data_IF_576747669188
#
_entry.id   IF_576747669188
#
_cell.length_a   1.000
_cell.length_b   1.000
_cell.length_c   1.000
_cell.angle_alpha   90.00
_cell.angle_beta   90.00
_cell.angle_gamma   90.00
#
_symmetry.space_group_name_H-M   'P 1'
#
loop_
_entity.id
_entity.type
_entity.pdbx_description
1 polymer ?
#
# COMPACT_ATOMS: atom_id res chain seq x y z
N UNK A 1 -22.76 9.97 -0.60
CA UNK A 1 -22.19 9.11 0.39
C UNK A 1 -21.39 9.62 1.10
N UNK A 2 -21.03 9.56 2.38
CA UNK A 2 -20.44 9.75 3.60
C UNK A 2 -19.11 8.92 3.85
N UNK A 3 -18.24 9.85 3.49
CA UNK A 3 -16.32 8.98 3.95
C UNK A 3 -15.76 9.11 4.77
N UNK A 4 -15.15 8.41 5.95
CA UNK A 4 -14.24 8.87 6.72
C UNK A 4 -12.80 8.14 5.87
N UNK A 5 -12.08 9.19 6.45
CA UNK A 5 -10.74 8.77 6.09
C UNK A 5 -10.18 8.54 7.44
N UNK A 6 -9.07 7.87 7.92
CA UNK A 6 -8.05 7.85 8.82
C UNK A 6 -6.54 7.89 8.32
N UNK A 7 -6.40 8.85 8.90
CA UNK A 7 -4.71 9.03 8.45
C UNK A 7 -4.77 9.61 6.90
N UNK A 8 -4.26 11.03 7.18
CA UNK A 8 -3.90 12.16 5.79
C UNK A 8 -2.61 12.68 5.08
N UNK A 9 -1.82 11.37 5.01
CA UNK A 9 -0.67 11.09 4.44
C UNK A 9 -1.07 10.96 2.54
N UNK A 10 -0.25 10.65 1.99
CA UNK A 10 -0.29 10.88 0.63
C UNK A 10 -1.44 9.85 0.45
N UNK A 11 -1.82 8.94 0.55
CA UNK A 11 -3.10 7.98 0.18
C UNK A 11 -4.39 8.59 0.82
N UNK A 12 -4.16 8.95 1.75
CA UNK A 12 -5.73 9.26 2.98
C UNK A 12 -6.09 10.42 2.22
N UNK A 13 -4.72 11.61 2.10
CA UNK A 13 -4.88 12.68 1.54
C UNK A 13 -5.58 12.61 -0.01
N UNK A 14 -5.37 11.66 -0.68
CA UNK A 14 -5.67 11.34 -2.25
C UNK A 14 -7.15 10.53 -2.12
N UNK A 15 -7.29 9.38 -1.60
CA UNK A 15 -8.92 9.54 -1.02
C UNK A 15 -9.80 10.23 -0.71
N UNK A 16 -9.51 11.76 0.22
CA UNK A 16 -9.64 12.72 0.65
C UNK A 16 -10.41 13.62 -0.70
N UNK A 17 -9.48 13.73 -1.11
CA UNK A 17 -9.54 15.24 -2.29
C UNK A 17 -10.47 13.88 -3.39
N UNK A 18 -10.26 13.01 -3.92
CA UNK A 18 -11.19 12.22 -4.97
C UNK A 18 -12.21 12.07 -4.56
N UNK A 19 -12.84 11.71 -3.46
CA UNK A 19 -14.24 11.39 -3.14
C UNK A 19 -14.91 12.93 -2.66
N UNK A 20 -14.06 13.76 -2.78
CA UNK A 20 -14.55 15.18 -2.40
C UNK A 20 -14.97 15.75 -3.89
N UNK A 21 -13.88 15.47 -4.47
CA UNK A 21 -14.13 15.85 -5.95
C UNK A 21 -15.45 15.02 -6.74
N UNK A 22 -15.85 13.85 -6.00
CA UNK A 22 -16.77 13.15 -6.56
C UNK A 22 -18.21 13.70 -6.12
N UNK A 23 -18.15 14.62 -4.90
CA UNK A 23 -19.39 15.34 -4.60
C UNK A 23 -19.85 14.34 -3.41
N UNK A 24 -18.82 13.79 -2.35
CA UNK A 24 -19.14 12.93 -1.21
C UNK A 24 -19.03 14.12 0.00
N UNK A 25 -19.09 13.80 0.96
CA UNK A 25 -19.12 14.31 2.26
C UNK A 25 -17.80 13.68 3.06
N UNK A 26 -16.63 14.65 3.06
CA UNK A 26 -15.41 13.58 3.38
C UNK A 26 -15.32 14.12 5.05
N UNK A 27 -15.22 12.82 5.99
CA UNK A 27 -14.78 13.38 7.78
C UNK A 27 -13.77 12.47 7.56
N UNK A 28 -12.67 13.24 8.24
CA UNK A 28 -11.47 12.86 8.40
C UNK A 28 -10.86 12.70 9.59
N UNK A 29 -10.29 11.69 10.18
CA UNK A 29 -9.13 12.18 11.45
C UNK A 29 -7.70 11.44 10.97
N UNK A 30 -6.79 12.74 12.01
CA UNK A 30 -5.45 12.72 11.75
C UNK A 30 -4.97 13.18 13.30
N UNK A 31 -3.87 12.46 13.63
CA UNK A 31 -3.15 12.65 14.80
C UNK A 31 -2.23 13.93 14.58
N UNK A 32 -2.06 14.71 13.96
CA UNK A 32 -1.44 15.88 13.47
C UNK A 32 -2.61 16.82 13.37
N UNK A 33 -3.20 17.95 14.13
CA UNK A 33 -4.07 18.86 13.87
C UNK A 33 -3.84 19.50 13.09
N UNK A 34 -2.86 20.07 12.94
CA UNK A 34 -2.33 21.11 11.69
C UNK A 34 -2.52 20.17 10.49
N UNK A 35 -2.12 19.61 10.09
CA UNK A 35 -2.88 18.34 9.19
C UNK A 35 -4.23 18.00 8.45
N UNK A 36 -4.89 18.04 9.37
CA UNK A 36 -6.64 18.10 9.44
C UNK A 36 -7.01 19.31 9.47
N UNK A 37 -6.33 20.70 9.60
CA UNK A 37 -7.23 21.64 9.58
C UNK A 37 -6.47 22.43 8.18
N UNK A 38 -5.24 22.21 7.72
CA UNK A 38 -5.37 22.39 6.42
C UNK A 38 -5.64 21.72 5.60
N UNK A 39 -6.47 20.35 5.84
CA UNK A 39 -7.05 19.52 4.65
C UNK A 39 -8.44 20.22 4.58
N UNK A 40 -9.02 20.65 5.93
CA UNK A 40 -10.35 21.35 5.77
C UNK A 40 -10.34 22.89 5.23
N UNK A 41 -9.30 23.49 5.14
CA UNK A 41 -8.92 24.59 4.62
C UNK A 41 -9.03 24.97 3.29
N UNK A 42 -8.41 23.31 2.77
CA UNK A 42 -8.04 23.22 1.13
C UNK A 42 -9.47 22.91 0.59
N UNK A 43 -10.58 21.95 1.13
CA UNK A 43 -11.64 21.65 0.80
C UNK A 43 -11.41 20.33 0.45
N UNK A 44 -10.83 20.08 1.36
CA UNK A 44 -10.75 18.54 0.73
C UNK A 44 -11.30 17.47 1.61
N UNK A 45 -11.56 18.02 2.97
CA UNK A 45 -11.99 17.65 3.90
C UNK A 45 -13.28 18.42 4.59
N UNK A 46 -14.36 18.24 4.59
CA UNK A 46 -15.88 18.90 5.47
C UNK A 46 -16.22 18.73 7.16
N UNK A 47 -15.30 17.92 7.49
CA UNK A 47 -15.39 17.80 8.67
C UNK A 47 -13.99 16.59 9.82
N UNK A 48 -14.51 16.95 10.66
CA UNK A 48 -13.29 15.63 11.75
C UNK A 48 -14.12 14.19 11.63
N UNK A 49 -13.52 13.58 11.64
CA UNK A 49 -14.12 11.76 12.34
C UNK A 49 -13.85 12.07 13.30
N UNK A 50 -15.07 11.20 14.58
CA UNK A 50 -15.21 11.01 15.73
C UNK A 50 -15.60 10.12 15.98
N UNK A 51 -15.96 9.13 17.22
CA UNK A 51 -16.53 8.38 17.86
C UNK A 51 -18.16 8.75 17.65
N UNK A 52 -18.61 9.70 17.30
CA UNK A 52 -19.71 9.97 17.72
C UNK A 52 -20.51 10.21 15.88
N UNK A 53 -19.44 10.04 15.10
CA UNK A 53 -20.08 10.65 13.80
C UNK A 53 -19.84 9.50 12.75
N UNK A 54 -18.78 8.32 13.65
CA UNK A 54 -18.00 7.06 12.22
C UNK A 54 -19.37 6.46 11.68
N UNK A 55 -20.15 6.09 12.37
CA UNK A 55 -21.37 5.03 12.25
C UNK A 55 -22.29 5.45 11.33
N UNK A 56 -21.95 6.91 10.73
CA UNK A 56 -22.69 7.35 9.46
C UNK A 56 -22.15 7.68 8.19
N UNK A 57 -20.97 7.12 8.36
CA UNK A 57 -20.28 6.82 7.48
C UNK A 57 -20.64 5.54 6.30
N UNK A 58 -20.55 5.26 4.76
CA UNK A 58 -20.56 4.30 3.69
C UNK A 58 -19.54 3.72 3.88
N UNK A 59 -18.64 4.35 4.12
CA UNK A 59 -17.19 3.86 3.93
C UNK A 59 -16.04 4.11 4.80
N UNK A 60 -14.94 3.71 5.46
CA UNK A 60 -14.07 3.80 6.19
C UNK A 60 -12.72 3.74 5.63
N UNK A 61 -12.02 4.68 5.17
CA UNK A 61 -11.13 4.19 4.26
C UNK A 61 -9.75 4.54 6.12
N UNK A 62 -8.71 3.24 6.09
CA UNK A 62 -7.77 3.34 7.08
C UNK A 62 -6.35 3.81 6.15
N UNK A 63 -5.76 4.92 6.50
CA UNK A 63 -4.45 4.61 5.73
C UNK A 63 -3.30 5.46 6.73
N UNK A 64 -3.38 4.36 7.67
CA UNK A 64 -2.25 4.51 8.49
C UNK A 64 -1.35 3.06 8.66
N UNK A 65 0.26 3.41 8.97
CA UNK A 65 0.67 2.14 9.55
C UNK A 65 0.31 1.15 10.35
N UNK A 66 0.60 -0.07 10.25
CA UNK A 66 -0.13 -1.20 10.45
C UNK A 66 -0.58 -1.22 12.12
N UNK A 67 0.84 -1.18 12.42
CA UNK A 67 0.64 -1.09 14.34
C UNK A 67 -0.41 0.03 14.62
N UNK A 68 -0.35 1.09 14.22
CA UNK A 68 -1.59 2.08 14.31
C UNK A 68 -2.86 2.22 13.45
N UNK A 69 -2.78 1.64 12.24
CA UNK A 69 -4.36 0.88 11.97
C UNK A 69 -4.87 -0.12 12.63
N UNK A 70 -4.34 -1.12 13.17
CA UNK A 70 -4.77 -1.79 14.58
C UNK A 70 -5.34 -1.04 15.79
N UNK A 71 -4.47 0.22 16.30
CA UNK A 71 -4.93 0.56 17.76
C UNK A 71 -6.03 1.29 17.37
N UNK A 72 -5.99 2.51 16.28
CA UNK A 72 -7.17 2.85 16.06
C UNK A 72 -8.12 1.77 15.64
N UNK A 73 -8.08 1.02 14.90
CA UNK A 73 -9.27 -0.07 14.71
C UNK A 73 -9.78 -0.45 15.92
N UNK A 74 -8.69 -0.90 16.78
CA UNK A 74 -9.82 -1.53 18.06
C UNK A 74 -10.35 -0.39 19.27
N UNK A 75 -9.66 0.81 19.32
CA UNK A 75 -10.64 2.01 19.90
C UNK A 75 -11.67 1.93 19.29
N UNK A 76 -11.87 1.86 18.08
CA UNK A 76 -13.18 2.51 16.96
C UNK A 76 -14.73 1.63 16.78
N UNK A 77 -14.10 0.33 16.46
CA UNK A 77 -15.12 -0.82 16.52
C UNK A 77 -16.14 -0.90 17.39
N UNK A 78 -16.11 -0.80 18.22
CA UNK A 78 -17.41 -0.98 19.20
C UNK A 78 -18.21 1.18 18.57
N UNK A 79 -17.94 1.77 18.05
CA UNK A 79 -18.85 3.30 17.79
C UNK A 79 -19.13 2.71 16.15
N UNK A 80 -18.79 1.70 15.45
CA UNK A 80 -18.80 1.97 13.87
C UNK A 80 -19.99 1.21 13.66
N UNK A 81 -20.06 0.33 14.23
CA UNK A 81 -21.60 -0.83 13.90
C UNK A 81 -21.57 -1.13 12.40
N UNK A 82 -23.12 -1.99 12.32
CA UNK A 82 -22.79 -2.53 10.86
C UNK A 82 -22.87 -2.01 9.69
N UNK A 83 -23.24 -0.27 9.68
CA UNK A 83 -23.68 0.08 8.80
C UNK A 83 -22.37 0.31 7.49
N UNK A 84 -21.18 0.98 8.01
CA UNK A 84 -19.83 1.67 7.43
C UNK A 84 -19.23 -0.15 6.80
N UNK A 85 -18.63 -0.20 5.44
CA UNK A 85 -17.55 -0.51 5.51
C UNK A 85 -15.89 -0.14 5.82
N UNK A 86 -15.40 -0.89 6.41
CA UNK A 86 -14.14 -0.28 6.72
C UNK A 86 -12.88 -1.33 5.75
N UNK A 87 -11.66 -0.30 4.87
CA UNK A 87 -11.12 -1.00 4.32
C UNK A 87 -9.74 -0.45 4.70
N UNK A 88 -8.91 -1.08 4.95
CA UNK A 88 -7.36 -0.79 5.21
C UNK A 88 -6.39 -0.55 3.69
N UNK A 89 -5.50 0.04 4.11
CA UNK A 89 -4.76 0.81 2.88
C UNK A 89 -3.37 0.48 2.95
N UNK A 90 -3.07 -0.45 4.17
CA UNK A 90 -1.43 -0.69 4.65
C UNK A 90 -0.88 -1.25 3.47
N UNK A 91 0.41 -1.57 3.18
CA UNK A 91 1.23 -2.00 2.41
C UNK A 91 1.29 -3.73 2.56
N UNK A 92 0.86 -4.26 3.96
CA UNK A 92 0.88 -5.67 4.05
C UNK A 92 -0.52 -5.64 4.55
N UNK A 93 -0.71 -7.20 4.69
CA UNK A 93 -1.84 -7.93 4.97
C UNK A 93 -1.74 -8.54 6.25
N UNK A 94 -0.82 -9.41 6.31
CA UNK A 94 -1.12 -10.31 7.50
C UNK A 94 -1.19 -10.09 8.62
N UNK A 95 -0.55 -9.29 9.37
CA UNK A 95 -0.57 -8.60 10.42
C UNK A 95 -1.93 -7.66 10.60
N UNK A 96 -2.05 -6.98 9.90
CA UNK A 96 -3.31 -6.41 9.55
C UNK A 96 -5.26 -7.23 10.14
N UNK A 97 -4.85 -7.86 8.92
CA UNK A 97 -5.80 -8.81 9.09
C UNK A 97 -6.25 -9.58 9.96
N UNK A 98 -5.25 -10.43 10.47
CA UNK A 98 -5.13 -11.67 11.69
C UNK A 98 -5.41 -10.29 13.04
N UNK A 99 -4.94 -9.46 13.16
CA UNK A 99 -5.32 -8.22 14.11
C UNK A 99 -7.07 -8.01 14.42
N UNK A 100 -7.59 -7.62 13.01
CA UNK A 100 -8.60 -6.66 12.82
C UNK A 100 -9.97 -7.53 12.86
N UNK A 101 -9.47 -9.17 11.84
CA UNK A 101 -11.02 -9.50 11.51
C UNK A 101 -11.63 -10.10 12.72
N UNK A 102 -10.88 -10.56 13.57
CA UNK A 102 -11.57 -11.21 15.09
C UNK A 102 -12.11 -9.90 15.81
N UNK A 103 -11.80 -8.53 15.76
CA UNK A 103 -11.99 -7.79 16.39
C UNK A 103 -13.39 -6.89 15.47
N UNK A 104 -13.48 -7.13 13.92
CA UNK A 104 -14.53 -6.67 13.15
C UNK A 104 -15.85 -7.81 13.66
N UNK A 105 -15.54 -8.97 13.71
CA UNK A 105 -16.55 -10.38 13.71
C UNK A 105 -17.31 -9.78 15.68
N UNK A 106 -16.19 -9.61 16.48
CA UNK A 106 -16.97 -9.37 18.05
C UNK A 106 -17.36 -8.08 18.10
N UNK A 107 -17.61 -6.89 17.53
CA UNK A 107 -18.38 -5.61 17.07
C UNK A 107 -19.27 -5.68 15.86
N UNK A 108 -19.23 -6.37 15.44
CA UNK A 108 -20.47 -6.66 13.88
C UNK A 108 -19.97 -5.84 12.64
N UNK A 109 -19.02 -5.50 13.16
CA UNK A 109 -18.06 -4.60 11.69
C UNK A 109 -17.79 -5.20 10.26
N UNK A 110 -18.49 -4.58 9.14
CA UNK A 110 -18.27 -5.28 8.36
C UNK A 110 -15.82 -4.64 8.08
N UNK A 111 -15.17 -5.09 8.32
CA UNK A 111 -14.08 -4.92 7.54
C UNK A 111 -13.28 -5.82 6.26
N UNK A 112 -12.37 -5.32 5.60
CA UNK A 112 -11.78 -5.79 4.69
C UNK A 112 -10.10 -5.29 5.04
N UNK A 113 -9.25 -6.08 4.94
CA UNK A 113 -7.93 -5.77 4.16
C UNK A 113 -8.15 -5.03 2.87
N UNK A 114 -7.13 -4.19 2.19
CA UNK A 114 -7.14 -3.27 1.16
C UNK A 114 -5.90 -2.85 1.09
N UNK A 115 -5.11 -2.50 -0.14
CA UNK A 115 -4.31 -2.21 -0.60
C UNK A 115 -4.14 -1.41 -1.89
N UNK A 116 -4.37 -0.30 -2.29
CA UNK A 116 -4.00 0.84 -3.14
C UNK A 116 -2.62 0.65 -4.30
N UNK A 117 -3.12 -0.16 -4.86
CA UNK A 117 -1.58 -0.50 -6.03
C UNK A 117 -0.46 1.11 -6.34
N UNK A 118 -0.85 1.82 -5.82
CA UNK A 118 -0.51 3.29 -6.13
C UNK A 118 0.34 3.79 -4.98
N UNK A 119 1.15 4.87 -5.47
CA UNK A 119 2.28 5.50 -4.86
C UNK A 119 3.20 6.34 -5.25
N UNK A 120 3.45 7.57 -4.89
CA UNK A 120 4.90 8.28 -5.03
C UNK A 120 6.05 8.59 -4.29
N UNK A 121 7.14 8.42 -4.73
CA UNK A 121 8.26 8.52 -3.24
C UNK A 121 8.21 9.71 -2.79
N UNK A 122 7.40 10.88 -2.34
CA UNK A 122 6.98 11.71 -1.82
C UNK A 122 5.97 11.16 -0.98
N UNK A 123 5.99 11.92 0.37
CA UNK A 123 4.79 11.48 1.62
C UNK A 123 4.07 12.85 1.81
N UNK A 124 3.09 12.68 2.53
CA UNK A 124 2.57 13.59 3.15
C UNK A 124 0.96 14.50 2.22
N UNK A 125 0.24 15.01 3.10
CA UNK A 125 -1.04 15.71 2.53
C UNK A 125 -0.73 16.32 1.29
N UNK A 126 0.31 17.33 1.43
CA UNK A 126 1.15 18.27 0.46
C UNK A 126 0.92 17.95 -0.73
N UNK A 127 1.68 16.46 -0.97
CA UNK A 127 1.67 15.60 -2.41
C UNK A 127 0.24 14.84 -2.67
N UNK A 128 -0.47 14.64 -1.93
CA UNK A 128 -2.01 13.68 -2.06
C UNK A 128 -2.55 14.50 -3.69
N UNK A 129 -3.05 13.71 -4.47
CA UNK A 129 -3.76 14.21 -5.49
C UNK A 129 -4.67 13.20 -5.53
N UNK A 130 -6.32 14.22 -6.38
CA UNK A 130 -6.97 13.16 -6.53
C UNK A 130 -7.45 11.93 -7.58
N UNK A 131 -6.57 12.03 -8.35
CA UNK A 131 -6.45 11.27 -9.48
C UNK A 131 -5.19 10.17 -9.40
N UNK A 132 -4.83 10.27 -8.06
CA UNK A 132 -3.55 9.02 -7.58
C UNK A 132 -3.68 7.97 -8.13
N UNK A 133 -5.17 7.23 -8.07
CA UNK A 133 -5.54 5.78 -7.84
C UNK A 133 -6.18 5.98 -9.46
N UNK A 134 -6.22 6.82 -10.42
CA UNK A 134 -6.46 6.73 -11.55
C UNK A 134 -6.14 5.58 -12.23
N UNK A 135 -6.43 4.29 -12.84
CA UNK A 135 -5.96 3.22 -13.69
C UNK A 135 -5.37 2.03 -12.94
N UNK A 136 -4.57 2.68 -11.72
CA UNK A 136 -4.25 1.49 -10.59
C UNK A 136 -4.92 0.30 -10.41
N UNK A 137 -4.93 -0.66 -9.77
CA UNK A 137 -5.27 -1.74 -9.19
C UNK A 137 -5.23 -1.55 -7.50
N UNK A 138 -6.84 -2.21 -7.15
CA UNK A 138 -6.71 -1.92 -6.10
C UNK A 138 -6.65 -3.94 -5.62
N UNK A 139 -6.52 -4.32 -4.23
CA UNK A 139 -6.46 -5.53 -4.01
C UNK A 139 -7.08 -5.66 -3.13
N UNK A 140 -8.39 -6.09 -2.54
CA UNK A 140 -8.98 -6.39 -1.16
C UNK A 140 -8.76 -7.89 -0.73
N UNK A 141 -8.50 -8.33 0.67
CA UNK A 141 -8.39 -9.24 1.13
C UNK A 141 -9.63 -9.49 1.89
N UNK A 142 -11.05 -10.24 1.85
CA UNK A 142 -12.07 -10.11 2.84
C UNK A 142 -12.33 -11.19 3.74
N UNK A 143 -12.76 -11.03 4.68
CA UNK A 143 -12.89 -12.20 5.77
C UNK A 143 -12.93 -13.15 5.24
N UNK A 144 -13.87 -13.95 4.36
CA UNK A 144 -13.98 -14.96 3.64
C UNK A 144 -14.66 -14.25 2.29
N UNK A 145 -14.66 -15.74 0.96
CA UNK A 145 -14.51 -15.36 -0.16
C UNK A 145 -16.46 -15.81 -1.01
N UNK A 146 -17.51 -15.94 0.40
CA UNK A 146 -18.64 -16.84 -0.51
C UNK A 146 -19.14 -15.23 -0.24
N UNK A 147 -19.11 -14.07 0.18
CA UNK A 147 -20.21 -13.04 0.28
C UNK A 147 -19.77 -11.90 -1.02
N UNK A 148 -20.54 -12.35 -2.37
CA UNK A 148 -20.43 -12.08 -3.42
C UNK A 148 -20.71 -10.56 -3.19
N UNK A 149 -22.26 -10.25 -2.44
CA UNK A 149 -22.74 -9.17 -2.05
C UNK A 149 -21.85 -7.78 -1.76
N UNK A 150 -21.36 -8.32 -0.62
CA UNK A 150 -20.03 -7.81 -0.24
C UNK A 150 -18.77 -7.00 -1.17
N UNK A 151 -18.91 -7.99 -1.72
CA UNK A 151 -17.33 -7.61 -3.38
C UNK A 151 -18.10 -6.97 -3.84
N UNK A 152 -19.39 -6.87 -4.15
CA UNK A 152 -19.91 -5.86 -5.52
C UNK A 152 -20.02 -4.48 -4.55
N UNK A 153 -20.66 -4.30 -3.65
CA UNK A 153 -21.13 -3.01 -2.63
C UNK A 153 -19.62 -2.67 -1.97
N UNK A 154 -18.21 -3.45 -2.22
CA UNK A 154 -17.12 -2.11 -1.85
C UNK A 154 -16.61 -2.33 -3.38
N UNK A 155 -16.46 -2.64 -4.66
CA UNK A 155 -16.45 -2.10 -5.65
C UNK A 155 -17.03 -0.91 -5.97
N UNK A 156 -18.27 -0.68 -5.83
CA UNK A 156 -19.29 0.67 -5.92
C UNK A 156 -18.45 1.69 -4.68
N UNK A 157 -18.29 1.36 -3.67
CA UNK A 157 -18.03 2.36 -2.41
C UNK A 157 -16.50 2.93 -3.24
N UNK A 158 -15.65 2.16 -3.59
CA UNK A 158 -14.33 2.58 -4.05
C UNK A 158 -14.66 3.14 -5.36
N UNK A 159 -15.33 2.73 -6.25
CA UNK A 159 -15.33 3.58 -7.62
C UNK A 159 -15.04 5.10 -7.82
N UNK A 160 -15.30 6.19 -6.61
CA UNK A 160 -15.13 7.47 -6.95
C UNK A 160 -13.30 7.48 -6.90
N UNK A 161 -12.50 6.28 -6.53
CA UNK A 161 -10.96 6.55 -6.46
C UNK A 161 -10.51 6.68 -8.05
N UNK A 162 -11.47 5.81 -8.51
CA UNK A 162 -10.98 5.52 -10.54
C UNK A 162 -10.15 4.68 -10.55
N UNK A 163 -10.22 3.31 -9.27
CA UNK A 163 -9.07 1.99 -9.50
C UNK A 163 -10.03 1.42 -10.57
N UNK A 164 -8.55 0.86 -12.05
CA UNK A 164 -9.21 0.04 -12.97
C UNK A 164 -9.87 -1.30 -12.69
N UNK A 165 -9.31 -1.91 -11.68
CA UNK A 165 -9.61 -3.10 -11.65
C UNK A 165 -9.73 -3.42 -10.07
N UNK A 166 -9.99 -4.58 -9.69
CA UNK A 166 -10.02 -5.33 -8.29
C UNK A 166 -9.46 -6.50 -8.30
N UNK A 167 -8.60 -7.15 -7.20
CA UNK A 167 -8.13 -7.96 -6.91
C UNK A 167 -8.61 -8.85 -5.97
N UNK A 168 -9.30 -10.11 -5.62
CA UNK A 168 -9.49 -10.34 -4.21
C UNK A 168 -8.53 -11.79 -4.06
N UNK A 169 -7.83 -11.65 -2.60
CA UNK A 169 -7.03 -13.00 -2.48
C UNK A 169 -7.09 -12.91 -1.25
N UNK A 170 -6.21 -13.79 -0.32
CA UNK A 170 -5.72 -14.02 0.52
C UNK A 170 -4.97 -13.20 1.74
N UNK A 171 -4.70 -12.40 2.79
CA UNK A 171 -3.76 -12.16 3.02
C UNK A 171 -2.02 -12.84 2.99
N UNK A 172 -2.08 -14.08 3.22
CA UNK A 172 -1.04 -14.68 3.05
C UNK A 172 -0.21 -14.65 1.45
N UNK A 173 -1.53 -14.44 0.31
CA UNK A 173 -0.92 -14.98 -1.38
C UNK A 173 -0.75 -13.55 -1.23
N UNK A 174 -1.11 -12.52 -1.17
CA UNK A 174 -0.93 -10.72 -0.87
C UNK A 174 0.31 -10.57 -0.82
N UNK A 175 0.57 -10.65 0.71
CA UNK A 175 1.93 -10.74 1.15
C UNK A 175 3.31 -11.33 0.60
N UNK A 176 3.06 -12.26 -0.25
CA UNK A 176 4.13 -13.21 -0.67
C UNK A 176 4.19 -12.71 -2.32
N UNK A 177 3.14 -12.21 -3.27
CA UNK A 177 3.33 -11.16 -4.24
C UNK A 177 4.05 -10.33 -3.95
N UNK A 178 3.69 -9.42 -2.77
CA UNK A 178 4.15 -8.01 -2.56
C UNK A 178 5.23 -8.14 -2.38
N UNK A 179 6.16 -9.16 -1.40
CA UNK A 179 7.56 -9.40 -1.17
C UNK A 179 8.72 -9.50 -2.52
N UNK A 180 7.51 -9.67 -3.51
CA UNK A 180 8.33 -10.13 -4.92
C UNK A 180 8.20 -8.83 -5.67
N UNK A 181 6.57 -8.18 -6.05
CA UNK A 181 6.81 -7.35 -7.31
C UNK A 181 6.73 -5.81 -6.39
N UNK A 182 7.15 -5.46 -5.51
CA UNK A 182 7.44 -4.42 -4.49
C UNK A 182 8.58 -4.46 -3.79
N UNK A 183 8.59 -5.11 -2.44
CA UNK A 183 9.51 -5.30 -1.58
C UNK A 183 11.27 -5.27 -2.31
N UNK A 184 10.91 -6.44 -2.55
CA UNK A 184 12.25 -6.98 -3.70
C UNK A 184 13.02 -5.92 -4.65
N UNK A 185 11.85 -4.85 -5.13
CA UNK A 185 12.61 -3.71 -6.17
C UNK A 185 13.17 -2.87 -5.50
N UNK A 186 12.17 -2.45 -4.22
CA UNK A 186 13.10 -1.52 -3.38
C UNK A 186 14.75 -2.20 -2.74
N UNK A 187 14.41 -3.27 -2.46
CA UNK A 187 15.95 -3.91 -1.76
C UNK A 187 16.65 -4.07 -3.08
N UNK A 188 16.78 -4.13 -4.05
CA UNK A 188 17.73 -4.16 -5.35
C UNK A 188 18.08 -3.02 -5.83
N UNK A 189 17.01 -1.91 -5.82
CA UNK A 189 17.16 -0.77 -5.91
C UNK A 189 18.43 0.03 -5.41
N UNK A 190 18.33 -0.12 -4.24
CA UNK A 190 18.31 0.84 -2.96
C UNK A 190 20.01 0.05 -2.87
N UNK A 191 20.02 -1.03 -3.07
CA UNK A 191 21.44 -2.24 -2.75
C UNK A 191 22.20 -1.20 -3.90
N UNK A 192 21.81 -1.74 -4.84
CA UNK A 192 22.78 -1.07 -6.29
C UNK A 192 23.05 0.16 -6.88
N UNK A 193 22.58 1.23 -5.76
CA UNK A 193 22.53 2.66 -5.73
C UNK A 193 24.09 2.78 -4.58
N UNK A 194 24.11 1.58 -3.81
CA UNK A 194 25.27 1.73 -2.96
C UNK A 194 26.56 1.80 -3.47
N UNK A 195 26.62 0.90 -4.86
CA UNK A 195 27.93 0.88 -5.11
C UNK A 195 28.81 2.60 -5.60
N UNK A 196 30.34 2.62 -5.13
CA UNK A 196 30.87 3.84 -4.84
C UNK A 196 31.12 4.10 -6.81
N UNK A 197 30.73 3.37 -7.81
CA UNK A 197 30.83 3.53 -8.90
C UNK A 197 29.24 4.88 -8.76
N UNK A 198 28.44 4.55 -8.60
CA UNK A 198 27.18 5.20 -8.64
C UNK A 198 27.64 6.71 -8.10
N UNK A 199 27.94 7.27 -7.38
CA UNK A 199 28.38 8.49 -7.53
C UNK A 199 29.15 9.30 -8.61
N UNK A 200 29.72 8.62 -9.71
CA UNK A 200 30.31 8.84 -10.91
C UNK A 200 29.37 8.57 -12.28
N UNK A 201 28.47 8.12 -12.27
CA UNK A 201 27.56 8.28 -13.40
C UNK A 201 27.21 9.06 -14.31
N UNK A 202 27.28 10.46 -14.15
CA UNK A 202 26.92 11.47 -14.72
C UNK A 202 27.28 11.23 -15.99
N UNK A 203 26.65 11.11 -17.49
CA UNK A 203 26.95 10.98 -18.39
C UNK A 203 27.59 10.07 -19.24
N UNK A 204 27.40 8.62 -18.32
CA UNK A 204 26.78 7.19 -18.54
C UNK A 204 25.67 6.68 -18.14
N UNK A 205 25.00 7.55 -17.61
CA UNK A 205 23.67 6.73 -17.44
C UNK A 205 22.79 7.11 -18.73
N UNK A 206 21.74 6.25 -18.99
CA UNK A 206 20.91 6.40 -19.80
C UNK A 206 19.30 5.59 -19.32
N UNK A 207 18.40 5.27 -19.65
CA UNK A 207 17.58 4.13 -19.69
C UNK A 207 17.09 3.16 -18.48
N UNK A 208 17.90 2.28 -18.42
CA UNK A 208 18.24 1.31 -17.46
C UNK A 208 18.66 1.60 -16.69
N UNK A 209 19.77 2.76 -16.24
CA UNK A 209 20.40 3.08 -14.72
C UNK A 209 18.75 3.88 -14.28
N UNK A 210 18.36 4.55 -14.93
CA UNK A 210 17.06 5.59 -14.26
C UNK A 210 16.22 4.53 -13.70
N UNK A 211 15.77 3.70 -14.77
CA UNK A 211 14.84 2.59 -14.26
C UNK A 211 15.32 1.77 -13.40
N UNK A 212 16.40 0.91 -13.07
CA UNK A 212 16.97 0.78 -11.82
C UNK A 212 17.17 1.44 -10.67
N UNK A 213 16.76 2.61 -10.55
CA UNK A 213 17.50 3.63 -9.51
C UNK A 213 16.08 4.27 -8.87
N UNK A 214 15.00 4.35 -9.76
CA UNK A 214 13.62 5.03 -9.48
C UNK A 214 12.86 4.72 -8.32
N UNK A 215 13.19 4.15 -7.71
CA UNK A 215 12.84 3.27 -6.55
C UNK A 215 14.13 3.20 -5.27
N UNK A 216 14.76 3.33 -5.42
CA UNK A 216 15.86 3.66 -4.24
C UNK A 216 15.98 4.76 -3.11
N UNK A 217 15.31 5.59 -3.99
CA UNK A 217 14.85 7.00 -3.02
C UNK A 217 13.15 6.76 -2.52
N UNK A 218 13.50 6.38 -1.06
CA UNK A 218 12.21 5.66 -0.23
C UNK A 218 12.44 6.34 1.27
N UNK A 219 11.36 6.09 1.95
CA UNK A 219 11.58 6.17 3.36
C UNK A 219 11.96 5.57 4.33
N UNK A 220 13.31 5.62 4.70
CA UNK A 220 13.90 4.83 5.74
C UNK A 220 12.94 3.75 6.37
N UNK A 221 12.57 4.52 7.46
CA UNK A 221 11.20 4.47 8.73
C UNK A 221 10.50 3.13 8.10
N UNK A 222 9.80 3.97 7.12
CA UNK A 222 7.98 3.27 6.89
C UNK A 222 9.03 1.73 6.16
N UNK A 223 9.66 1.44 4.97
CA UNK A 223 9.99 0.62 4.75
C UNK A 223 10.82 -0.61 5.28
N UNK A 224 12.14 -0.08 6.41
CA UNK A 224 12.17 -0.86 7.46
C UNK A 224 11.01 -1.83 8.60
N UNK A 225 9.70 -0.84 8.74
CA UNK A 225 8.91 -1.37 9.32
C UNK A 225 7.88 -2.35 8.94
N UNK A 226 8.07 -1.99 7.12
CA UNK A 226 7.44 -3.15 6.06
C UNK A 226 8.21 -4.28 5.63
N UNK A 227 9.31 -4.28 5.35
CA UNK A 227 10.18 -4.86 5.50
C UNK A 227 10.26 -6.18 6.71
N UNK A 228 10.45 -5.80 8.12
CA UNK A 228 10.27 -6.75 8.74
C UNK A 228 8.99 -7.55 9.13
N UNK A 229 7.78 -6.67 8.78
CA UNK A 229 6.28 -7.25 8.88
C UNK A 229 6.34 -8.69 8.03
N UNK A 230 7.14 -8.69 6.58
CA UNK A 230 6.97 -9.33 5.65
C UNK A 230 7.93 -10.16 5.47
N UNK A 231 8.87 -10.36 6.53
CA UNK A 231 10.42 -10.56 5.91
C UNK A 231 10.62 -11.73 6.12
N UNK A 232 9.79 -12.95 6.73
CA UNK A 232 9.67 -14.55 5.79
C UNK A 232 10.07 -14.52 4.32
N UNK A 233 9.04 -13.73 3.50
CA UNK A 233 8.60 -13.82 1.92
C UNK A 233 9.51 -13.48 1.63
N UNK A 234 10.21 -11.64 2.36
CA UNK A 234 11.02 -11.23 1.64
C UNK A 234 12.67 -11.56 1.90
N UNK A 235 12.88 -12.24 2.87
CA UNK A 235 14.10 -13.39 2.96
C UNK A 235 14.13 -14.30 1.88
N UNK A 236 13.07 -14.86 1.48
CA UNK A 236 13.15 -16.10 0.81
C UNK A 236 13.34 -15.74 -0.91
N UNK A 237 12.92 -14.65 -0.84
CA UNK A 237 12.89 -13.80 -2.39
C UNK A 237 14.51 -13.45 -2.64
N UNK A 238 14.89 -12.73 -1.29
CA UNK A 238 16.63 -12.67 -1.39
C UNK A 238 17.26 -13.32 -1.61
N UNK A 239 16.89 -14.69 -1.07
CA UNK A 239 17.80 -15.74 -1.32
C UNK A 239 17.53 -16.37 -2.43
N UNK A 240 16.67 -16.49 -3.44
CA UNK A 240 16.68 -17.10 -4.80
C UNK A 240 17.17 -15.67 -5.60
N UNK A 241 17.38 -14.43 -5.26
CA UNK A 241 17.66 -13.85 -6.02
C UNK A 241 19.55 -13.74 -5.80
N UNK A 242 19.81 -14.23 -5.07
CA UNK A 242 21.11 -14.17 -4.45
C UNK A 242 21.75 -15.05 -5.16
N UNK A 243 21.41 -16.05 -4.99
CA UNK A 243 21.56 -17.76 -5.66
C UNK A 243 21.90 -17.14 -7.26
N UNK A 244 20.80 -16.53 -8.18
CA UNK A 244 20.70 -16.58 -9.23
C UNK A 244 22.16 -15.56 -9.41
N UNK A 245 21.94 -14.39 -8.54
CA UNK A 245 23.30 -13.75 -8.71
C UNK A 245 24.87 -14.17 -8.87
N UNK A 246 24.56 -15.47 -8.05
CA UNK A 246 25.90 -16.17 -7.93
C UNK A 246 26.30 -16.87 -9.33
N UNK A 247 25.09 -17.12 -10.10
CA UNK A 247 25.13 -18.02 -11.31
C UNK A 247 25.70 -17.28 -11.99
N UNK A 248 25.69 -15.97 -12.50
CA UNK A 248 25.85 -14.99 -13.29
C UNK A 248 27.60 -14.45 -13.07
N UNK A 249 27.41 -14.00 -11.36
CA UNK A 249 29.15 -14.14 -11.07
C UNK A 249 29.94 -15.44 -11.21
N UNK A 250 29.71 -16.30 -11.21
CA UNK A 250 30.30 -17.92 -11.29
C UNK A 250 31.06 -18.20 -12.58
N UNK A 251 29.76 -17.93 -13.64
CA UNK A 251 30.27 -17.71 -14.89
C UNK A 251 31.26 -17.16 -15.32
N UNK A 252 30.67 -15.77 -15.05
CA UNK A 252 31.85 -15.12 -15.88
C UNK A 252 33.59 -15.11 -14.79
N UNK A 253 33.34 -15.29 -13.54
CA UNK A 253 34.79 -15.77 -12.62
C UNK A 253 35.25 -16.77 -14.03
N UNK A 254 34.70 -17.65 -15.00
CA UNK A 254 35.51 -19.13 -15.42
C UNK A 254 35.07 -18.62 -17.18
N UNK A 255 34.77 -17.13 -17.70
CA UNK A 255 34.71 -17.07 -19.10
C UNK A 255 34.10 -18.18 -19.66
N UNK A 256 33.00 -18.54 -18.73
CA UNK A 256 31.43 -19.64 -19.17
C UNK A 256 30.75 -19.11 -20.29
N UNK A 257 30.65 -18.83 -21.76
CA UNK A 257 29.85 -18.01 -22.34
C UNK A 257 28.48 -18.85 -22.32
N UNK A 258 28.38 -20.24 -22.73
CA UNK A 258 27.37 -21.16 -22.71
C UNK A 258 26.74 -20.73 -21.90
N UNK A 259 27.42 -21.25 -20.34
CA UNK A 259 26.17 -20.77 -19.42
C UNK A 259 25.76 -19.36 -19.45
N UNK A 260 26.91 -18.23 -19.51
CA UNK A 260 26.04 -17.34 -19.42
C UNK A 260 24.97 -16.93 -20.25
N UNK A 261 25.27 -17.35 -21.79
CA UNK A 261 23.74 -17.86 -22.77
C UNK A 261 22.50 -18.39 -21.80
N UNK A 262 22.57 -19.36 -21.39
CA UNK A 262 21.66 -20.15 -21.24
C UNK A 262 20.88 -19.39 -19.73
N UNK A 263 21.74 -18.54 -18.77
CA UNK A 263 21.22 -18.05 -18.23
C UNK A 263 20.65 -16.40 -18.20
N UNK A 264 21.06 -15.71 -19.15
CA UNK A 264 20.16 -15.18 -19.92
C UNK A 264 18.61 -15.23 -20.77
N UNK A 265 18.69 -16.15 -21.77
CA UNK A 265 17.25 -16.72 -22.31
C UNK A 265 16.48 -17.35 -21.04
N UNK A 266 17.07 -17.85 -20.34
CA UNK A 266 15.97 -18.45 -19.27
C UNK A 266 15.61 -17.26 -18.11
N UNK A 267 15.97 -15.98 -18.16
CA UNK A 267 15.33 -14.94 -17.60
C UNK A 267 14.29 -13.96 -18.51
N UNK A 268 14.32 -14.53 -19.74
CA UNK A 268 13.52 -13.97 -21.17
C UNK A 268 12.05 -14.08 -21.13
#
# INVERSE_FOLDING_TARGET
MTVGIVGLGLIGGSFAKAYHAAGATVLAYNRSRSVLDFAMMSGAVDGELTQDNVSACDLVLIALYPEATVDWFRRMAAHIGPHPVVVDCGGTKRTICAACFPIAQAHGVTFLGGHPMAGTQFSGFKNAKADLFHGAPMVIVPPDFDDVLLFDRVKQLLKPAGFARFSFTTAQAHDEMIAFTSQMAHVVSNAYIKSPTAAQHKGFSAGSYKDMTRVAWLSPEMWAELFLENKDNLLHELDIFMAHLGEYRDAMQRDDLPTLTRLLDEGR
#
